data_IF_258465077969
#
_entry.id   IF_258465077969
#
_cell.length_a   1.000
_cell.length_b   1.000
_cell.length_c   1.000
_cell.angle_alpha   90.00
_cell.angle_beta   90.00
_cell.angle_gamma   90.00
#
_symmetry.space_group_name_H-M   'P 1'
#
loop_
_entity.id
_entity.type
_entity.pdbx_description
1 polymer ?
#
# COMPACT_ATOMS: atom_id res chain seq x y z
N UNK A 1 20.58 9.93 -45.03
CA UNK A 1 20.49 9.30 -43.48
C UNK A 1 18.99 9.65 -42.83
N UNK A 2 18.58 8.92 -42.64
CA UNK A 2 17.29 8.96 -42.09
C UNK A 2 17.39 8.83 -41.01
N UNK A 3 16.44 10.51 -39.89
CA UNK A 3 16.46 9.80 -38.05
C UNK A 3 15.82 8.55 -37.80
N UNK A 4 16.60 7.78 -36.63
CA UNK A 4 15.75 7.29 -35.72
C UNK A 4 14.77 7.88 -35.70
N UNK A 5 13.66 6.93 -36.23
CA UNK A 5 11.59 7.61 -35.52
C UNK A 5 12.38 7.55 -33.38
N UNK A 6 12.00 8.92 -33.22
CA UNK A 6 11.89 8.85 -31.85
C UNK A 6 11.04 7.81 -31.37
N UNK A 7 11.97 7.07 -30.58
CA UNK A 7 11.02 6.07 -29.99
C UNK A 7 9.97 6.96 -29.41
N UNK A 8 8.52 6.50 -29.06
CA UNK A 8 7.95 7.14 -28.06
C UNK A 8 7.69 7.28 -26.93
N UNK A 9 8.49 8.23 -26.39
CA UNK A 9 8.53 8.35 -24.74
C UNK A 9 7.49 7.64 -24.14
N UNK A 10 7.17 6.72 -23.08
CA UNK A 10 6.35 6.57 -22.46
C UNK A 10 6.02 7.73 -21.98
N UNK A 11 4.04 7.57 -22.01
CA UNK A 11 3.60 8.65 -20.62
C UNK A 11 3.60 8.27 -19.57
N UNK A 12 3.49 9.11 -18.40
CA UNK A 12 3.18 8.60 -16.87
C UNK A 12 2.24 7.61 -17.10
N UNK A 13 1.21 8.08 -17.57
CA UNK A 13 -0.29 7.07 -17.90
C UNK A 13 0.03 5.69 -18.34
N UNK A 14 0.34 5.55 -19.20
CA UNK A 14 0.45 4.04 -19.67
C UNK A 14 1.99 3.13 -18.97
N UNK A 15 2.87 4.15 -18.26
CA UNK A 15 3.60 3.47 -17.64
C UNK A 15 3.21 2.92 -16.01
N UNK A 16 2.09 4.00 -15.60
CA UNK A 16 1.07 3.39 -14.37
C UNK A 16 0.41 2.29 -14.86
N UNK A 17 -0.62 2.32 -16.09
CA UNK A 17 -1.37 1.56 -16.65
C UNK A 17 -0.97 -0.07 -16.68
N UNK A 18 0.37 0.08 -17.12
CA UNK A 18 0.88 -0.84 -17.70
C UNK A 18 1.54 -1.68 -15.77
N UNK A 19 2.36 -0.65 -14.86
CA UNK A 19 2.47 -1.36 -14.27
C UNK A 19 0.76 -1.97 -12.98
N UNK A 20 0.14 -1.56 -13.15
CA UNK A 20 -1.00 -1.76 -12.71
C UNK A 20 -1.50 -3.20 -13.70
N UNK A 21 -1.76 -3.94 -14.79
CA UNK A 21 -2.12 -4.47 -15.52
C UNK A 21 -0.66 -5.84 -14.67
N UNK A 22 0.32 -5.31 -15.00
CA UNK A 22 1.56 -6.22 -14.53
C UNK A 22 1.68 -6.68 -13.46
N UNK A 23 1.22 -5.94 -12.61
CA UNK A 23 1.47 -6.68 -10.96
C UNK A 23 0.50 -6.79 -10.50
N UNK A 24 -0.85 -6.65 -10.81
CA UNK A 24 -2.38 -7.16 -10.90
C UNK A 24 -1.97 -8.50 -9.71
N UNK A 25 -2.36 -8.64 -9.06
CA UNK A 25 -2.33 -9.99 -8.16
C UNK A 25 -2.97 -11.20 -8.53
N UNK A 26 -3.14 -12.40 -8.97
CA UNK A 26 -4.20 -13.34 -9.23
C UNK A 26 -5.13 -13.20 -8.56
N UNK A 27 -6.50 -13.57 -9.09
CA UNK A 27 -7.80 -13.75 -8.75
C UNK A 27 -7.84 -15.00 -7.65
N UNK A 28 -7.96 -14.41 -6.88
CA UNK A 28 -8.47 -15.60 -5.24
C UNK A 28 -6.58 -15.42 -4.72
N UNK A 29 -5.51 -15.15 -4.88
CA UNK A 29 -4.52 -15.29 -4.36
C UNK A 29 -4.34 -15.03 -2.83
N UNK A 30 -5.32 -13.99 -2.67
CA UNK A 30 -4.95 -13.38 -1.23
C UNK A 30 -6.52 -15.09 -0.56
N UNK A 31 -5.86 -16.06 0.46
CA UNK A 31 -6.70 -16.92 0.82
C UNK A 31 -7.63 -15.86 1.61
N UNK A 32 -6.20 -14.97 2.57
CA UNK A 32 -7.61 -14.86 4.34
C UNK A 32 -8.27 -13.86 3.74
N UNK A 33 -8.26 -12.89 2.85
CA UNK A 33 -9.56 -12.00 1.89
C UNK A 33 -10.63 -13.14 1.49
N UNK A 34 -9.97 -13.82 0.76
CA UNK A 34 -11.32 -14.65 0.52
C UNK A 34 -12.26 -15.10 1.53
N UNK A 35 -11.40 -15.70 2.78
CA UNK A 35 -12.07 -16.19 3.64
C UNK A 35 -13.01 -15.27 4.42
N UNK A 36 -12.65 -13.94 4.49
CA UNK A 36 -12.70 -13.06 5.46
C UNK A 36 -14.45 -12.72 4.38
N UNK A 37 -14.39 -12.59 3.19
CA UNK A 37 -15.53 -12.46 1.99
C UNK A 37 -16.48 -13.67 2.56
N UNK A 38 -16.39 -14.39 2.71
CA UNK A 38 -17.25 -16.19 2.97
C UNK A 38 -17.76 -15.87 4.02
N UNK A 39 -17.41 -15.13 4.72
CA UNK A 39 -17.61 -15.06 6.94
C UNK A 39 -16.86 -16.22 7.48
N UNK A 40 -16.00 -17.63 6.51
CA UNK A 40 -15.36 -18.28 6.95
C UNK A 40 -14.05 -18.34 7.97
N UNK A 41 -13.21 -16.79 7.76
CA UNK A 41 -12.06 -16.34 8.70
C UNK A 41 -13.06 -16.15 10.27
N UNK A 42 -11.96 -16.70 11.33
CA UNK A 42 -12.20 -16.22 12.31
C UNK A 42 -12.52 -14.88 12.88
N UNK A 43 -13.54 -14.56 13.83
CA UNK A 43 -13.13 -12.96 14.07
C UNK A 43 -12.16 -12.71 15.01
N UNK A 44 -11.08 -13.17 15.16
CA UNK A 44 -9.71 -12.83 15.70
C UNK A 44 -8.31 -12.41 15.09
N UNK A 45 -8.76 -12.55 13.40
CA UNK A 45 -8.07 -12.21 12.33
C UNK A 45 -8.12 -10.56 12.32
N UNK A 46 -9.18 -9.94 12.82
CA UNK A 46 -9.46 -8.43 13.37
C UNK A 46 -8.33 -7.95 13.94
N UNK A 47 -8.59 -8.52 15.24
CA UNK A 47 -7.59 -7.69 16.24
C UNK A 47 -5.70 -8.10 15.93
N UNK A 48 -5.74 -9.65 14.91
CA UNK A 48 -4.56 -9.58 14.48
C UNK A 48 -3.95 -8.49 14.01
N UNK A 49 -4.65 -8.51 13.04
CA UNK A 49 -4.88 -7.56 11.80
C UNK A 49 -4.71 -6.14 12.39
N UNK A 50 -5.51 -5.37 13.06
CA UNK A 50 -5.26 -4.45 14.07
C UNK A 50 -3.76 -4.54 14.57
N UNK A 51 -3.31 -5.09 15.46
CA UNK A 51 -2.20 -5.43 15.84
C UNK A 51 -0.63 -4.92 14.71
N UNK A 52 -0.85 -5.89 13.67
CA UNK A 52 0.07 -5.99 12.71
C UNK A 52 0.21 -4.39 12.05
N UNK A 53 -0.93 -3.78 11.42
CA UNK A 53 -1.15 -2.59 10.81
C UNK A 53 -0.52 -1.26 11.87
N UNK A 54 -0.92 -1.54 13.70
CA UNK A 54 0.20 -0.48 14.03
C UNK A 54 1.81 -0.35 13.72
N UNK A 55 1.95 -1.72 13.57
CA UNK A 55 3.93 -2.00 13.03
C UNK A 55 3.95 -1.21 11.58
N UNK A 56 3.27 -1.67 10.63
CA UNK A 56 3.39 -1.67 9.06
C UNK A 56 3.42 -0.01 8.93
N UNK A 57 2.05 0.62 9.40
CA UNK A 57 1.96 2.09 9.47
C UNK A 57 3.39 2.93 10.16
N UNK A 58 3.84 2.72 11.09
CA UNK A 58 4.72 3.44 11.83
C UNK A 58 5.73 3.34 10.83
N UNK A 59 5.77 2.15 10.50
CA UNK A 59 7.23 1.61 9.56
C UNK A 59 7.10 2.76 8.15
N UNK A 60 6.28 2.48 7.45
CA UNK A 60 6.04 3.04 6.39
C UNK A 60 5.44 4.84 6.50
N UNK A 61 5.41 5.21 7.41
CA UNK A 61 5.50 6.66 7.76
C UNK A 61 6.78 7.24 7.89
N UNK A 62 7.46 6.45 8.20
CA UNK A 62 9.01 6.83 8.62
C UNK A 62 9.47 6.54 6.70
N UNK A 63 9.42 5.56 6.59
CA UNK A 63 10.06 5.14 4.65
C UNK A 63 9.09 6.27 4.05
N UNK A 64 8.08 6.49 3.84
CA UNK A 64 7.59 7.83 3.45
C UNK A 64 8.49 9.41 3.71
N UNK A 65 8.26 9.67 5.32
CA UNK A 65 9.21 10.96 5.31
C UNK A 65 10.61 10.82 4.58
N UNK A 66 11.15 9.92 4.56
CA UNK A 66 12.67 9.81 4.50
C UNK A 66 12.68 9.65 2.76
N UNK A 67 11.87 9.18 1.74
CA UNK A 67 11.49 9.61 0.53
C UNK A 67 11.21 10.67 0.28
N UNK A 68 10.01 11.30 0.67
CA UNK A 68 10.31 12.71 0.86
C UNK A 68 11.27 13.77 1.09
N UNK A 69 11.69 13.60 1.67
CA UNK A 69 13.31 14.65 2.03
C UNK A 69 14.40 14.01 0.98
N UNK A 70 14.61 12.55 0.35
CA UNK A 70 15.67 12.62 -0.52
C UNK A 70 15.23 12.92 -1.68
N UNK A 71 13.47 13.25 -2.24
CA UNK A 71 13.06 14.09 -2.92
C UNK A 71 13.14 15.72 -3.07
N UNK A 72 13.70 16.12 -1.75
CA UNK A 72 13.62 17.52 -2.26
C UNK A 72 13.99 18.60 -2.91
N UNK A 73 15.06 17.65 -3.98
CA UNK A 73 15.17 18.00 -5.31
C UNK A 73 14.06 18.12 -6.63
N UNK A 74 13.13 17.30 -6.22
CA UNK A 74 12.14 16.75 -6.90
C UNK A 74 10.61 16.71 -6.62
N UNK A 75 10.51 18.10 -6.62
CA UNK A 75 9.31 18.71 -5.65
C UNK A 75 7.78 17.40 -5.82
N UNK A 76 7.21 16.97 -7.23
CA UNK A 76 6.71 15.97 -7.52
C UNK A 76 6.16 15.03 -6.85
N UNK A 77 7.85 14.36 -7.09
CA UNK A 77 7.89 13.38 -5.94
C UNK A 77 8.15 13.53 -4.76
N UNK A 78 8.40 14.40 -4.09
CA UNK A 78 8.49 15.05 -2.41
C UNK A 78 7.17 14.87 -2.08
N UNK A 79 5.94 15.42 -3.02
CA UNK A 79 4.89 15.73 -2.33
C UNK A 79 3.89 14.77 -2.57
N UNK A 80 4.18 13.33 -3.61
CA UNK A 80 3.49 12.16 -3.41
C UNK A 80 4.05 11.97 -2.32
N UNK A 81 4.91 11.27 -1.41
CA UNK A 81 5.47 10.52 -0.87
C UNK A 81 5.15 11.58 0.92
N UNK A 82 5.16 12.83 1.03
CA UNK A 82 4.49 13.62 2.00
C UNK A 82 3.38 13.28 1.80
N UNK A 83 1.84 12.93 1.08
CA UNK A 83 0.62 12.29 0.87
C UNK A 83 0.19 11.27 1.40
N UNK A 84 1.14 10.71 1.46
CA UNK A 84 1.41 9.12 1.55
C UNK A 84 1.75 9.17 3.10
N UNK A 85 2.79 9.45 3.42
CA UNK A 85 2.70 9.74 5.48
C UNK A 85 1.99 10.73 5.68
N UNK A 86 1.34 11.39 5.42
CA UNK A 86 -0.12 12.36 6.25
C UNK A 86 -0.71 11.02 5.80
N UNK A 87 -1.30 10.76 4.96
CA UNK A 87 -2.41 9.16 4.97
C UNK A 87 -2.29 7.85 5.55
N UNK A 88 -0.82 7.57 6.06
CA UNK A 88 -0.30 6.65 7.24
C UNK A 88 -0.91 7.21 8.55
N UNK A 89 -0.50 8.18 8.70
CA UNK A 89 -1.29 9.39 10.19
C UNK A 89 -2.45 9.03 10.35
N UNK A 90 -2.93 9.36 8.84
CA UNK A 90 -4.81 9.15 8.81
C UNK A 90 -5.22 7.98 9.16
N UNK A 91 -4.69 6.83 8.71
CA UNK A 91 -5.00 5.60 8.59
C UNK A 91 -4.78 4.84 9.98
N UNK A 92 -3.58 5.40 10.85
CA UNK A 92 -3.64 5.43 12.49
C UNK A 92 -5.25 5.64 13.45
N UNK A 93 -5.35 6.83 12.95
CA UNK A 93 -6.79 7.43 13.29
C UNK A 93 -7.79 6.63 13.50
N UNK A 94 -8.18 6.03 12.18
CA UNK A 94 -9.20 5.14 11.66
C UNK A 94 -9.14 3.61 12.31
N UNK A 95 -7.95 3.56 12.33
CA UNK A 95 -7.69 2.20 12.91
C UNK A 95 -8.36 2.25 14.25
N UNK A 96 -8.14 3.35 14.97
CA UNK A 96 -8.73 3.32 16.55
C UNK A 96 -10.11 2.71 16.62
N UNK A 97 -11.16 2.73 15.34
CA UNK A 97 -12.15 2.32 15.99
C UNK A 97 -12.27 0.73 16.18
N UNK A 98 -11.60 0.43 14.69
CA UNK A 98 -11.30 -1.58 14.97
C UNK A 98 -10.25 -1.82 16.21
N UNK A 99 -9.53 -1.16 16.36
CA UNK A 99 -9.18 -1.78 17.91
C UNK A 99 -10.37 -1.90 18.91
N UNK A 100 -10.78 -0.57 18.93
CA UNK A 100 -12.29 -0.74 20.16
C UNK A 100 -13.29 -1.81 20.02
N UNK A 101 -13.32 -1.85 18.73
CA UNK A 101 -14.17 -3.03 18.27
C UNK A 101 -13.97 -4.73 18.49
N UNK A 102 -12.78 -4.82 18.55
CA UNK A 102 -11.77 -5.88 19.07
C UNK A 102 -11.43 -5.82 20.30
N UNK A 103 -11.85 -4.90 21.36
CA UNK A 103 -11.70 -4.65 22.73
C UNK A 103 -10.37 -4.64 23.33
N UNK A 104 -9.29 -4.25 22.27
CA UNK A 104 -7.64 -4.18 21.74
C UNK A 104 -7.65 -3.00 22.94
N UNK A 105 -6.58 -3.00 24.57
CA UNK A 105 -6.27 -2.24 24.85
C UNK A 105 -5.05 -1.36 24.44
N UNK A 106 -4.66 -0.35 24.68
CA UNK A 106 -2.91 0.35 24.59
C UNK A 106 -2.06 -0.68 24.96
N UNK A 107 -1.92 -1.17 25.85
CA UNK A 107 -0.92 -2.15 26.58
C UNK A 107 -0.57 -3.67 25.84
N UNK A 108 -1.96 -3.82 24.83
CA UNK A 108 -1.67 -4.84 23.83
C UNK A 108 -1.39 -4.51 22.90
N UNK A 109 -1.38 -3.32 22.25
CA UNK A 109 -1.12 -2.53 20.93
C UNK A 109 0.53 -2.41 21.13
N UNK A 110 0.74 -1.36 22.64
CA UNK A 110 2.63 -1.40 22.11
C UNK A 110 3.20 -2.50 23.12
N UNK A 111 2.53 -3.68 23.73
CA UNK A 111 3.44 -5.08 24.31
C UNK A 111 3.29 -6.04 23.10
N UNK A 112 2.67 -5.41 21.82
CA UNK A 112 2.46 -6.92 20.56
C UNK A 112 3.94 -7.23 20.18
N UNK A 113 4.07 -8.25 19.98
CA UNK A 113 4.81 -8.98 19.10
C UNK A 113 4.94 -9.43 17.99
N UNK A 114 5.36 -8.66 16.51
CA UNK A 114 5.34 -8.56 15.28
C UNK A 114 5.45 -9.98 14.96
N UNK A 115 4.28 -10.79 13.79
CA UNK A 115 4.51 -11.96 13.40
C UNK A 115 5.62 -11.80 12.16
N UNK A 116 6.76 -12.42 12.24
CA UNK A 116 7.75 -12.41 10.98
C UNK A 116 7.07 -12.06 9.52
N UNK A 117 5.93 -12.94 8.60
CA UNK A 117 5.38 -12.73 8.03
C UNK A 117 4.58 -11.45 7.37
N UNK A 118 4.67 -10.78 8.46
CA UNK A 118 4.08 -9.58 9.04
C UNK A 118 4.51 -8.43 8.53
N UNK A 119 5.59 -8.68 8.51
CA UNK A 119 7.07 -7.68 8.40
C UNK A 119 7.75 -7.49 6.87
N UNK A 120 7.71 -8.82 6.59
CA UNK A 120 7.96 -9.03 5.41
C UNK A 120 7.88 -7.31 4.28
N UNK A 121 6.75 -6.86 4.18
CA UNK A 121 6.25 -5.25 3.37
C UNK A 121 6.92 -4.92 4.00
N UNK A 122 6.59 -4.22 5.59
CA UNK A 122 7.26 -2.83 5.66
C UNK A 122 8.77 -3.11 5.82
N UNK A 123 9.30 -4.02 5.95
CA UNK A 123 10.90 -4.15 5.88
C UNK A 123 11.70 -3.66 4.67
N UNK A 124 10.36 -4.06 3.60
CA UNK A 124 10.96 -4.17 1.85
C UNK A 124 10.94 -2.58 1.93
N UNK A 125 9.90 -1.80 1.96
CA UNK A 125 9.45 -0.63 1.86
C UNK A 125 10.53 0.52 2.19
N UNK A 126 11.05 -0.11 3.73
CA UNK A 126 12.10 0.97 4.55
C UNK A 126 13.35 0.68 3.51
N UNK A 127 13.38 -0.87 3.30
CA UNK A 127 14.60 -0.73 2.34
C UNK A 127 14.70 -0.14 0.34
N UNK A 128 13.04 -0.05 0.16
CA UNK A 128 13.14 0.56 -1.15
C UNK A 128 13.54 1.98 -0.83
N UNK A 129 13.06 3.06 0.97
CA UNK A 129 13.28 3.88 0.86
C UNK A 129 14.83 4.34 1.02
N UNK A 130 15.33 3.47 1.65
CA UNK A 130 16.73 3.47 1.81
C UNK A 130 17.83 3.31 0.53
N UNK A 131 17.48 2.60 -0.25
CA UNK A 131 18.55 2.68 -1.77
C UNK A 131 17.93 2.58 -2.61
N UNK A 132 16.88 2.74 -3.31
CA UNK A 132 16.07 3.21 -4.96
C UNK A 132 16.02 3.98 -5.36
N UNK A 133 15.65 4.34 -6.87
CA UNK A 133 15.23 5.73 -7.26
C UNK A 133 13.63 5.89 -6.63
N UNK A 134 13.48 7.63 -6.18
CA UNK A 134 12.35 7.94 -5.23
C UNK A 134 10.86 7.19 -6.80
N UNK A 135 11.15 7.85 -7.81
CA UNK A 135 10.24 7.96 -9.00
C UNK A 135 10.04 6.26 -9.57
N UNK A 136 11.01 5.66 -9.09
CA UNK A 136 10.67 3.75 -9.22
C UNK A 136 9.96 3.71 -8.24
N UNK A 137 10.22 3.77 -7.01
CA UNK A 137 9.22 3.68 -5.88
C UNK A 137 7.75 4.17 -6.14
N UNK A 138 7.45 4.98 -6.22
CA UNK A 138 6.29 5.94 -6.89
C UNK A 138 5.47 4.86 -7.83
N UNK A 139 5.51 4.45 -8.85
CA UNK A 139 5.41 3.58 -10.11
C UNK A 139 5.32 2.08 -9.04
N UNK A 140 6.18 1.53 -8.21
CA UNK A 140 5.61 0.43 -7.71
C UNK A 140 5.04 0.55 -6.32
N UNK A 141 4.61 1.09 -5.72
CA UNK A 141 3.72 1.61 -4.52
C UNK A 141 2.38 1.74 -5.34
N UNK A 142 1.88 2.94 -6.37
CA UNK A 142 0.72 2.93 -6.60
C UNK A 142 0.31 1.41 -7.45
N UNK A 143 0.93 0.86 -8.07
CA UNK A 143 0.26 -0.28 -8.39
C UNK A 143 -0.14 -1.57 -7.31
N UNK A 144 0.52 -1.34 -6.24
CA UNK A 144 0.22 -1.92 -5.01
C UNK A 144 -0.72 -1.75 -4.25
N UNK A 145 -0.95 -0.19 -4.21
CA UNK A 145 -2.07 0.27 -3.59
C UNK A 145 -3.38 -0.20 -4.07
N UNK A 146 -3.42 -0.28 -5.28
CA UNK A 146 -4.37 -1.22 -6.19
C UNK A 146 -5.29 -2.00 -5.68
N UNK A 147 -4.40 -2.80 -5.48
CA UNK A 147 -4.61 -4.42 -4.78
C UNK A 147 -4.79 -4.26 -3.67
N UNK A 148 -4.94 -3.67 -2.54
CA UNK A 148 -4.64 -3.35 -1.10
C UNK A 148 -6.18 -2.80 -1.35
N UNK A 149 -6.39 -1.86 -1.59
CA UNK A 149 -7.84 -0.95 -2.05
C UNK A 149 -8.93 -1.80 -2.02
N UNK A 150 -8.81 -3.10 -3.20
CA UNK A 150 -9.56 -3.96 -3.66
C UNK A 150 -9.68 -4.77 -2.19
N UNK A 151 -8.80 -5.13 -1.62
CA UNK A 151 -9.10 -6.21 -0.51
C UNK A 151 -9.65 -5.38 0.49
N UNK A 152 -9.46 -4.07 0.63
CA UNK A 152 -9.82 -3.51 2.15
C UNK A 152 -11.10 -2.86 1.58
N UNK A 153 -11.83 -2.97 0.33
CA UNK A 153 -13.14 -2.98 -0.16
C UNK A 153 -13.76 -3.95 -0.10
N UNK A 154 -13.38 -5.21 -0.12
CA UNK A 154 -13.68 -6.16 -0.10
C UNK A 154 -13.93 -6.84 1.39
N UNK A 155 -12.91 -6.13 2.44
CA UNK A 155 -12.99 -6.65 4.13
C UNK A 155 -14.23 -5.56 4.62
N UNK A 156 -14.03 -4.10 4.20
CA UNK A 156 -14.98 -3.73 4.61
C UNK A 156 -16.63 -4.12 3.91
N UNK A 157 -16.99 -4.64 3.48
CA UNK A 157 -18.36 -5.51 2.90
C UNK A 157 -18.44 -6.27 3.79
N UNK A 158 -17.88 -7.57 3.56
CA UNK A 158 -17.83 -8.81 4.52
C UNK A 158 -18.04 -8.15 6.26
N UNK A 159 -17.18 -7.44 7.04
CA UNK A 159 -17.46 -6.94 8.10
C UNK A 159 -18.71 -6.31 8.91
N UNK A 160 -19.68 -5.93 7.65
CA UNK A 160 -20.95 -5.43 7.86
C UNK A 160 -21.93 -6.66 7.51
N UNK A 161 -21.51 -7.52 6.58
CA UNK A 161 -22.41 -8.13 6.19
C UNK A 161 -22.39 -9.50 7.15
N UNK A 162 -21.40 -10.35 7.49
CA UNK A 162 -20.88 -11.18 7.91
C UNK A 162 -20.37 -11.30 9.24
N UNK A 163 -19.59 -10.36 9.82
CA UNK A 163 -19.24 -9.90 11.28
C UNK A 163 -19.62 -8.80 12.06
N UNK A 164 -20.73 -8.60 11.95
CA UNK A 164 -21.62 -7.63 12.45
C UNK A 164 -20.70 -6.37 13.15
N UNK A 165 -19.29 -5.82 12.13
CA UNK A 165 -19.04 -4.84 12.93
C UNK A 165 -19.57 -3.52 13.18
N UNK A 166 -19.64 -2.81 13.65
CA UNK A 166 -20.05 -1.01 13.61
C UNK A 166 -19.36 -0.37 12.46
N UNK A 167 -19.74 0.48 12.03
CA UNK A 167 -19.54 1.75 10.84
C UNK A 167 -17.80 2.11 11.63
N UNK A 168 -18.02 2.13 12.85
CA UNK A 168 -16.95 3.01 12.94
C UNK A 168 -15.76 1.99 13.33
N UNK A 169 -15.62 0.41 13.08
CA UNK A 169 -15.13 -0.41 13.21
C UNK A 169 -14.20 -0.62 11.16
N UNK A 170 -14.92 0.03 10.67
CA UNK A 170 -14.62 0.08 9.37
C UNK A 170 -13.92 0.78 8.58
N UNK A 171 -13.81 1.86 9.58
CA UNK A 171 -13.02 3.43 8.60
C UNK A 171 -12.06 3.09 7.88
N UNK A 172 -10.97 2.45 8.76
CA UNK A 172 -9.78 1.74 8.04
C UNK A 172 -9.68 1.41 6.76
N UNK A 173 -10.61 0.55 6.74
CA UNK A 173 -10.69 -0.14 5.37
C UNK A 173 -11.68 0.53 4.48
N UNK A 174 -12.84 1.53 4.75
CA UNK A 174 -13.56 2.45 4.15
C UNK A 174 -12.39 3.10 3.18
N UNK A 175 -11.72 3.88 4.46
CA UNK A 175 -10.36 5.16 3.67
C UNK A 175 -9.57 4.43 2.41
N UNK A 176 -9.28 3.46 2.29
CA UNK A 176 -8.72 2.64 1.38
C UNK A 176 -9.49 1.95 0.25
N UNK A 177 -10.44 2.14 0.78
CA UNK A 177 -11.37 1.26 -0.37
C UNK A 177 -12.13 2.42 -1.59
N UNK A 178 -11.81 3.54 -1.05
CA UNK A 178 -12.49 4.60 -2.09
C UNK A 178 -11.35 5.33 -2.84
N UNK A 179 -11.40 5.65 -4.44
CA UNK A 179 -10.20 6.06 -4.90
C UNK A 179 -10.09 7.53 -4.66
N UNK A 180 -8.72 7.72 -4.44
CA UNK A 180 -8.06 8.63 -3.78
C UNK A 180 -7.87 9.60 -5.13
N UNK A 181 -8.60 10.50 -5.79
CA UNK A 181 -8.36 10.97 -7.14
C UNK A 181 -6.99 12.30 -6.78
N UNK A 182 -6.81 12.71 -5.49
CA UNK A 182 -5.33 13.67 -5.39
C UNK A 182 -4.05 12.55 -5.60
N UNK A 183 -4.37 11.31 -4.71
CA UNK A 183 -3.08 10.49 -4.72
C UNK A 183 -2.76 10.33 -6.23
N UNK A 184 -4.11 9.91 -7.45
CA UNK A 184 -3.75 9.53 -8.40
C UNK A 184 -2.89 10.40 -9.55
N UNK A 185 -3.44 11.84 -9.14
CA UNK A 185 -2.83 13.08 -9.69
C UNK A 185 -1.36 13.46 -9.28
N UNK A 186 -1.39 13.26 -7.95
CA UNK A 186 0.50 13.24 -7.38
C UNK A 186 1.31 12.49 -8.31
N UNK A 187 0.43 10.64 -7.75
CA UNK A 187 1.38 9.78 -8.83
C UNK A 187 1.60 10.06 -10.05
N UNK A 188 0.88 10.54 -11.62
CA UNK A 188 0.96 10.69 -12.34
C UNK A 188 2.20 11.88 -12.12
N UNK A 189 1.87 12.92 -11.87
CA UNK A 189 3.17 13.78 -12.15
C UNK A 189 4.76 13.81 -11.18
N UNK A 190 4.53 12.97 -10.25
CA UNK A 190 5.97 12.45 -10.08
C UNK A 190 6.60 11.15 -10.87
N UNK A 191 5.62 10.36 -11.70
CA UNK A 191 6.42 9.42 -12.45
C UNK A 191 6.49 10.19 -13.97
N UNK A 192 5.45 11.56 -14.38
CA UNK A 192 5.74 12.16 -15.50
C UNK A 192 7.24 12.95 -14.96
N UNK A 193 7.04 13.58 -13.69
CA UNK A 193 9.00 14.26 -13.31
C UNK A 193 9.72 13.61 -13.52
N UNK A 194 9.62 11.98 -13.21
CA UNK A 194 10.85 11.12 -13.60
C UNK A 194 10.94 10.68 -14.92
N UNK A 195 10.12 10.59 -15.50
CA UNK A 195 10.43 10.49 -16.88
C UNK A 195 11.18 11.27 -17.85
N UNK A 196 10.25 12.47 -17.51
CA UNK A 196 11.32 13.82 -18.29
C UNK A 196 12.98 14.33 -17.62
N UNK A 197 13.30 13.96 -16.47
CA UNK A 197 14.22 13.88 -15.56
C UNK A 197 14.64 12.41 -16.18
N UNK A 198 14.96 11.48 -16.75
CA UNK A 198 15.23 10.67 -17.03
C UNK A 198 15.47 9.19 -15.68
N UNK A 199 15.37 9.75 -14.46
CA UNK A 199 15.27 8.79 -13.35
C UNK A 199 14.58 7.84 -13.24
N UNK A 200 13.50 7.97 -14.11
CA UNK A 200 12.53 6.64 -13.85
C UNK A 200 12.91 5.88 -14.85
N UNK A 201 13.01 4.51 -14.15
CA UNK A 201 13.13 3.06 -14.92
C UNK A 201 12.02 1.83 -14.78
N UNK A 202 10.85 2.01 -15.28
CA UNK A 202 9.65 0.93 -15.25
C UNK A 202 10.10 -0.12 -15.32
N UNK A 203 11.23 -0.71 -15.82
CA UNK A 203 11.64 -2.12 -15.38
C UNK A 203 12.38 -2.55 -14.20
N UNK A 204 13.03 -1.34 -13.24
CA UNK A 204 13.42 -1.74 -11.77
C UNK A 204 11.90 -1.56 -11.14
N UNK A 205 11.23 -0.42 -11.28
CA UNK A 205 10.12 -0.51 -11.06
C UNK A 205 9.02 -1.82 -10.81
N UNK A 206 8.83 -2.70 -11.78
CA UNK A 206 8.17 -3.72 -12.36
C UNK A 206 8.83 -4.65 -11.24
N UNK A 207 10.20 -4.76 -11.02
CA UNK A 207 11.22 -5.65 -10.19
C UNK A 207 10.57 -5.22 -8.40
N UNK A 208 10.08 -4.40 -8.32
CA UNK A 208 9.82 -3.50 -7.02
C UNK A 208 8.58 -3.93 -6.68
N UNK A 209 7.26 -3.65 -7.58
CA UNK A 209 6.30 -3.83 -7.45
C UNK A 209 5.85 -5.91 -7.10
N UNK A 210 6.64 -5.96 -8.15
CA UNK A 210 6.74 -7.60 -8.25
C UNK A 210 6.82 -8.06 -6.55
N UNK A 211 7.75 -7.64 -5.64
CA UNK A 211 8.05 -8.05 -4.24
C UNK A 211 6.99 -7.26 -3.43
N UNK A 212 6.82 -6.32 -3.21
CA UNK A 212 5.34 -5.43 -2.71
C UNK A 212 4.60 -6.62 -3.02
N UNK A 213 3.76 -6.39 -4.05
CA UNK A 213 2.84 -7.36 -3.74
C UNK A 213 2.68 -8.82 -3.59
N UNK A 214 3.71 -9.65 -3.64
CA UNK A 214 4.28 -11.02 -2.99
C UNK A 214 4.38 -11.01 -1.36
N UNK A 215 5.02 -9.85 -1.31
CA UNK A 215 4.88 -9.40 0.41
C UNK A 215 3.79 -8.86 0.83
N UNK A 216 3.10 -8.20 0.46
CA UNK A 216 1.53 -7.71 0.79
C UNK A 216 0.67 -9.30 0.95
N UNK A 217 0.76 -9.90 0.21
CA UNK A 217 -0.14 -11.29 0.13
C UNK A 217 0.77 -12.26 1.33
N UNK A 218 1.58 -12.17 1.59
CA UNK A 218 2.52 -12.42 3.13
C UNK A 218 2.04 -12.25 4.09
N UNK A 219 1.57 -11.01 3.99
CA UNK A 219 0.96 -10.21 5.05
C UNK A 219 -0.48 -10.52 5.50
N UNK A 220 -1.48 -10.47 4.53
CA UNK A 220 -2.33 -10.72 4.63
C UNK A 220 -2.90 -12.86 5.05
N UNK A 221 -1.94 -13.50 4.36
CA UNK A 221 -2.00 -15.03 4.68
C UNK A 221 -1.47 -15.07 6.27
N UNK A 222 -0.20 -14.20 6.63
CA UNK A 222 0.38 -14.20 7.62
C UNK A 222 -0.44 -14.02 8.57
N UNK A 223 -1.56 -13.08 8.44
CA UNK A 223 -2.27 -12.57 9.30
C UNK A 223 -3.46 -13.85 9.91
N UNK A 224 -3.81 -14.83 8.93
CA UNK A 224 -4.54 -15.67 9.07
C UNK A 224 -4.45 -17.26 9.85
N UNK A 225 -3.09 -16.95 9.34
CA UNK A 225 -2.38 -18.33 9.82
C UNK A 225 -2.16 -18.39 11.84
#
# INVERSE_FOLDING_TARGET
MARPAEAHRPTAAAVLDDALRELAPDAGANRLVSRIAAGEAPRSVFATFTLEQHQVIASDRLSFHHLARRSDGDPPIADFFDLLAESESLALEQLAGLADACELTEREISGYRPRPGCQAYPSYAARLALGSTPADVVIALTANFAAWGGYCATVAAAMRDHYGFPDAARGFFTLFAEPAQDLAAKARAAVQHGLDTGQARPAAAHGYGRLLQAYELMFWNSVGD
#
